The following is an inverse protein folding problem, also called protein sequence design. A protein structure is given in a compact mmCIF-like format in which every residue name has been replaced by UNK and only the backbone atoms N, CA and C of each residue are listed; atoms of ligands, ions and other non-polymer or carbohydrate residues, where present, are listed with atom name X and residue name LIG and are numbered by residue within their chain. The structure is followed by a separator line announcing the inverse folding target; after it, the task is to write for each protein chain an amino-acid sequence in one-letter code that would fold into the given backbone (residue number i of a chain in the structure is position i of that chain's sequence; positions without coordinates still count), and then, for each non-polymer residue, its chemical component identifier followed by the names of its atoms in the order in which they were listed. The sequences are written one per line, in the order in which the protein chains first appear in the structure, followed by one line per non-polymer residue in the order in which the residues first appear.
data_IF_253024809548
#
_entry.id   IF_253024809548
#
_cell.length_a   1.000
_cell.length_b   1.000
_cell.length_c   1.000
_cell.angle_alpha   90.00
_cell.angle_beta   90.00
_cell.angle_gamma   90.00
#
_symmetry.space_group_name_H-M   'P 1'
#
loop_
_entity.id
_entity.type
_entity.pdbx_description
1 polymer ?
#
# COMPACT_ATOMS: atom_id res chain seq x y z
N UNK A 1 14.63 3.47 -2.92
CA UNK A 1 14.17 4.12 -1.38
C UNK A 1 13.43 2.80 -0.78
N UNK A 2 13.44 1.85 0.85
CA UNK A 2 13.13 1.48 1.15
C UNK A 2 11.41 1.61 1.66
N UNK A 3 10.62 0.83 1.23
CA UNK A 3 9.24 1.34 2.14
C UNK A 3 8.59 -0.26 2.18
N UNK A 4 6.75 -0.25 2.84
CA UNK A 4 6.81 -1.60 3.04
C UNK A 4 5.27 -1.73 2.31
N UNK A 5 5.14 -2.64 1.54
CA UNK A 5 3.48 -3.17 1.52
C UNK A 5 3.05 -4.25 1.79
N UNK A 6 1.44 -4.22 2.19
CA UNK A 6 0.90 -5.01 2.25
C UNK A 6 -0.05 -5.63 1.11
N UNK A 7 0.22 -6.88 1.73
CA UNK A 7 -0.21 -7.91 0.26
C UNK A 7 -1.15 -9.30 0.68
N UNK A 8 -2.01 -9.57 -0.32
CA UNK A 8 -2.69 -11.11 0.05
C UNK A 8 -1.22 -12.01 -0.26
N UNK A 9 -1.13 -13.03 0.33
CA UNK A 9 -0.54 -14.08 0.32
C UNK A 9 -2.02 -15.24 0.20
N UNK A 10 -1.63 -15.89 -0.84
CA UNK A 10 -2.68 -17.24 -1.40
C UNK A 10 -1.73 -17.78 -2.37
N UNK A 11 -1.70 -19.23 -1.80
CA UNK A 11 -0.78 -20.79 -1.99
C UNK A 11 0.72 -20.16 -2.45
N UNK A 12 1.36 -19.55 -1.51
CA UNK A 12 2.78 -19.33 -1.88
C UNK A 12 2.99 -17.73 -2.57
N UNK A 13 1.68 -17.49 -3.14
CA UNK A 13 2.15 -16.25 -3.66
C UNK A 13 1.63 -15.02 -3.51
N UNK A 14 1.98 -13.65 -3.82
CA UNK A 14 1.67 -12.35 -3.54
C UNK A 14 0.70 -11.53 -4.56
N UNK A 15 -0.10 -11.07 -4.09
CA UNK A 15 -1.36 -10.52 -4.94
C UNK A 15 -1.35 -9.09 -4.38
N UNK A 16 -1.63 -7.72 -5.23
CA UNK A 16 -2.61 -7.36 -4.72
C UNK A 16 -4.09 -7.43 -3.73
N UNK A 17 -4.17 -6.36 -3.07
CA UNK A 17 -5.76 -6.16 -2.18
C UNK A 17 -6.46 -6.20 -2.51
N UNK A 18 -6.54 -4.89 -3.38
CA UNK A 18 -7.42 -4.43 -4.02
C UNK A 18 -8.43 -4.43 -5.87
N UNK A 19 -6.92 -3.62 -6.01
CA UNK A 19 -6.99 -3.56 -7.49
C UNK A 19 -5.92 -4.30 -8.06
N UNK A 20 -6.56 -5.21 -9.03
CA UNK A 20 -5.96 -6.32 -9.71
C UNK A 20 -5.17 -7.21 -9.22
N UNK A 21 -6.09 -7.46 -8.29
CA UNK A 21 -6.14 -8.86 -7.35
C UNK A 21 -5.86 -10.24 -7.64
N UNK A 22 -5.42 -10.16 -9.64
CA UNK A 22 -5.03 -11.31 -9.76
C UNK A 22 -3.83 -11.69 -10.29
N UNK A 23 -3.14 -10.67 -10.26
CA UNK A 23 -2.02 -10.18 -11.37
C UNK A 23 -1.15 -11.05 -9.76
N UNK A 24 -0.38 -12.02 -9.93
CA UNK A 24 0.81 -12.50 -9.34
C UNK A 24 2.59 -10.98 -9.33
N UNK A 25 2.43 -11.11 -8.15
CA UNK A 25 3.81 -9.94 -8.09
C UNK A 25 5.02 -11.26 -7.52
N UNK A 26 5.66 -11.18 -8.49
CA UNK A 26 7.05 -11.58 -7.68
C UNK A 26 8.35 -11.31 -7.34
N UNK A 27 8.46 -12.14 -6.43
CA UNK A 27 9.78 -11.74 -5.48
C UNK A 27 11.35 -11.60 -5.96
N UNK A 28 12.46 -10.40 -5.85
CA UNK A 28 13.57 -10.40 -6.34
C UNK A 28 13.25 -9.30 -7.91
N UNK A 29 12.32 -9.29 -8.38
CA UNK A 29 12.24 -8.59 -10.14
C UNK A 29 11.46 -7.22 -9.82
N UNK A 30 11.86 -6.16 -10.18
CA UNK A 30 11.12 -4.85 -10.44
C UNK A 30 10.41 -4.88 -11.49
N UNK A 31 8.94 -4.36 -10.92
CA UNK A 31 7.36 -4.47 -11.54
C UNK A 31 7.12 -3.21 -11.34
N UNK A 32 6.74 -2.78 -12.76
CA UNK A 32 6.15 -1.65 -13.19
C UNK A 32 4.37 -1.21 -12.45
N UNK A 33 4.11 -0.51 -12.19
CA UNK A 33 2.58 -0.03 -11.91
C UNK A 33 1.57 -0.42 -13.22
N UNK A 34 0.71 -0.82 -12.80
CA UNK A 34 -0.20 -0.51 -14.04
C UNK A 34 -1.63 0.19 -13.77
N UNK A 35 -2.27 0.69 -14.19
CA UNK A 35 -3.19 1.20 -14.08
C UNK A 35 -4.82 0.21 -13.97
N UNK A 36 -5.40 0.73 -12.99
CA UNK A 36 -6.83 -0.49 -12.74
C UNK A 36 -7.78 -0.25 -13.58
N UNK A 37 -8.72 -1.09 -13.98
CA UNK A 37 -9.94 -0.73 -15.05
C UNK A 37 -10.11 0.36 -14.22
N UNK A 38 -10.63 1.67 -15.42
CA UNK A 38 -10.76 2.68 -15.18
C UNK A 38 -12.94 2.55 -15.37
N UNK A 39 -13.60 2.60 -14.62
CA UNK A 39 -15.06 2.97 -14.69
C UNK A 39 -15.64 4.38 -15.27
N UNK A 40 -16.53 4.55 -16.01
CA UNK A 40 -17.14 5.68 -16.33
C UNK A 40 -16.98 6.89 -15.23
N UNK A 41 -16.97 6.44 -14.24
CA UNK A 41 -17.53 7.83 -13.26
C UNK A 41 -15.81 8.19 -12.96
N UNK A 42 -14.58 7.74 -13.59
CA UNK A 42 -13.48 7.96 -13.37
C UNK A 42 -12.34 7.75 -12.25
N UNK A 43 -13.82 6.77 -11.63
CA UNK A 43 -12.84 6.08 -10.83
C UNK A 43 -11.95 4.81 -11.11
N UNK A 44 -11.44 3.61 -10.35
CA UNK A 44 -10.93 2.51 -10.61
C UNK A 44 -11.55 1.23 -9.77
N UNK A 45 -11.91 0.39 -10.08
CA UNK A 45 -12.55 -0.68 -9.85
C UNK A 45 -11.56 -1.25 -9.09
N UNK A 46 -12.65 -1.82 -8.31
CA UNK A 46 -11.96 -2.46 -6.94
C UNK A 46 -12.54 -3.29 -6.39
N UNK A 47 -11.95 -4.15 -5.29
CA UNK A 47 -12.85 -5.33 -4.06
C UNK A 47 -13.42 -4.47 -3.31
N UNK A 48 -13.40 -3.34 -3.27
CA UNK A 48 -13.56 -2.50 -1.96
C UNK A 48 -14.96 -1.47 -2.47
N UNK A 49 -15.51 -1.92 -4.04
CA UNK A 49 -15.98 -0.90 -4.50
C UNK A 49 -15.67 0.08 -5.46
N UNK A 50 -15.83 0.96 -6.08
CA UNK A 50 -15.16 2.34 -6.55
C UNK A 50 -14.05 3.17 -6.05
N UNK A 51 -12.85 2.76 -6.22
CA UNK A 51 -11.80 3.79 -5.63
C UNK A 51 -11.22 4.85 -6.45
N UNK A 52 -11.06 5.75 -5.78
CA UNK A 52 -10.44 7.48 -6.76
C UNK A 52 -9.12 7.20 -7.23
N UNK A 53 -9.23 7.49 -8.55
CA UNK A 53 -7.97 6.56 -9.56
C UNK A 53 -6.49 7.77 -9.30
N UNK A 54 -5.80 7.13 -8.71
CA UNK A 54 -4.37 7.22 -8.12
C UNK A 54 -3.43 6.08 -8.59
N UNK A 55 -3.21 6.12 -10.04
CA UNK A 55 -2.21 4.65 -10.33
C UNK A 55 -0.87 5.28 -10.12
N UNK A 56 -0.54 3.78 -9.74
CA UNK A 56 1.15 3.81 -8.93
C UNK A 56 0.53 2.27 -7.83
N UNK A 57 2.02 1.83 -7.37
CA UNK A 57 2.26 0.93 -6.23
C UNK A 57 2.08 1.85 -4.63
N UNK A 58 1.16 1.71 -4.20
CA UNK A 58 0.93 1.97 -2.44
C UNK A 58 1.35 1.48 -1.84
N UNK A 59 2.69 2.18 -0.97
CA UNK A 59 3.37 1.73 0.02
C UNK A 59 3.12 2.93 1.70
N UNK A 60 3.74 1.89 2.18
CA UNK A 60 3.90 2.68 3.44
C UNK A 60 5.31 3.34 3.84
N UNK A 61 5.96 4.15 4.81
CA UNK A 61 7.05 4.12 5.90
C UNK A 61 7.63 3.11 6.83
N UNK A 62 6.39 2.38 7.54
CA UNK A 62 6.57 1.46 8.07
C UNK A 62 5.22 0.55 8.06
N UNK A 63 5.51 -0.70 8.29
CA UNK A 63 4.37 -2.12 8.21
C UNK A 63 3.31 -1.88 8.54
N UNK A 64 2.70 -0.59 9.27
CA UNK A 64 1.21 -0.48 9.76
C UNK A 64 0.42 0.47 8.60
N UNK A 65 -0.82 -0.34 8.95
CA UNK A 65 -1.93 0.12 7.93
C UNK A 65 -3.36 0.36 8.73
N UNK A 66 -3.59 1.30 9.99
CA UNK A 66 -4.75 1.02 10.81
C UNK A 66 -5.87 1.37 10.26
N UNK A 67 -6.30 1.48 9.09
CA UNK A 67 -7.17 1.65 8.36
C UNK A 67 -7.78 0.31 7.21
N UNK A 68 -7.08 -0.85 7.12
CA UNK A 68 -7.24 -2.05 6.81
C UNK A 68 -7.07 -2.81 7.73
N UNK A 69 -8.01 -3.97 7.50
CA UNK A 69 -8.19 -5.39 8.46
C UNK A 69 -9.25 -5.32 8.36
N UNK A 70 -9.45 -6.40 9.97
CA UNK A 70 -10.73 -6.95 10.96
C UNK A 70 -11.50 -6.02 11.32
N UNK A 71 -12.37 -5.56 11.47
CA UNK A 71 -13.31 -4.42 12.48
C UNK A 71 -14.06 -5.20 13.39
N UNK A 72 -13.28 -4.67 14.47
CA UNK A 72 -14.19 -5.09 15.45
C UNK A 72 -14.96 -3.51 16.17
N UNK A 73 -16.33 -3.55 16.67
CA UNK A 73 -17.15 -2.71 17.32
C UNK A 73 -16.78 -1.61 16.18
N UNK A 74 -16.75 -1.57 14.97
CA UNK A 74 -16.23 -0.69 13.95
C UNK A 74 -14.90 -0.02 13.83
N UNK A 75 -14.31 -0.17 14.59
CA UNK A 75 -12.50 -0.30 14.89
C UNK A 75 -11.82 -1.84 14.38
N UNK A 76 -11.06 -1.14 13.30
CA UNK A 76 -9.86 -2.02 13.09
C UNK A 76 -9.11 -2.61 14.26
N UNK A 77 -9.06 -3.48 14.45
CA UNK A 77 -8.53 -3.88 15.33
C UNK A 77 -7.09 -5.38 14.95
N UNK A 78 -7.48 -6.20 13.98
CA UNK A 78 -6.88 -7.22 13.54
C UNK A 78 -6.27 -6.71 11.84
N UNK A 79 -5.38 -7.81 11.38
CA UNK A 79 -4.94 -8.08 10.80
C UNK A 79 -5.73 -9.08 9.64
N UNK A 80 -5.86 -9.18 8.51
CA UNK A 80 -6.49 -10.42 7.87
C UNK A 80 -5.27 -11.27 7.99
N UNK A 81 -5.85 -12.67 8.46
CA UNK A 81 -4.72 -14.28 8.50
C UNK A 81 -3.77 -14.18 7.02
N UNK A 82 -4.33 -13.78 5.67
CA UNK A 82 -4.31 -14.17 4.66
C UNK A 82 -3.19 -12.84 3.99
N UNK A 83 -3.01 -11.74 4.90
CA UNK A 83 -2.16 -10.58 4.31
C UNK A 83 -0.96 -10.42 5.10
N UNK A 84 -0.06 -10.12 4.38
CA UNK A 84 1.37 -10.22 4.81
C UNK A 84 2.49 -8.77 4.32
N UNK A 85 2.98 -8.51 5.62
CA UNK A 85 3.64 -7.26 5.09
C UNK A 85 5.46 -7.54 4.31
N UNK A 86 5.33 -6.82 3.21
CA UNK A 86 6.64 -7.11 2.77
C UNK A 86 7.24 -5.58 2.33
N UNK A 87 8.60 -6.16 2.67
CA UNK A 87 9.82 -4.86 2.40
C UNK A 87 9.72 -4.99 1.12
N UNK A 88 9.84 -3.92 0.32
CA UNK A 88 10.13 -3.83 -1.28
C UNK A 88 11.41 -2.37 -0.87
N UNK A 89 11.82 -2.45 -2.79
CA UNK A 89 12.84 -1.08 -2.76
C UNK A 89 11.37 -0.49 -3.56
N UNK A 90 11.43 0.86 -3.93
CA UNK A 90 11.30 1.90 -5.18
C UNK A 90 11.58 2.69 -5.67
N UNK A 91 11.33 2.86 -6.70
CA UNK A 91 12.45 3.98 -7.55
C UNK A 91 12.28 5.56 -7.00
N UNK A 92 13.14 6.21 -6.72
CA UNK A 92 13.08 7.31 -6.33
C UNK A 92 13.90 8.39 -6.77
N UNK A 93 13.92 7.90 -7.93
CA UNK A 93 14.98 8.53 -9.21
C UNK A 93 14.64 10.37 -9.31
N UNK A 94 13.15 10.35 -9.62
CA UNK A 94 12.12 11.53 -9.12
C UNK A 94 11.42 11.69 -8.64
N UNK A 95 11.50 12.77 -7.52
CA UNK A 95 10.56 13.26 -6.66
C UNK A 95 8.88 14.38 -7.44
N UNK A 96 7.96 13.03 -7.60
CA UNK A 96 6.67 14.00 -8.15
C UNK A 96 6.17 14.83 -7.24
N UNK A 97 6.34 15.13 -5.72
CA UNK A 97 5.71 15.79 -5.20
C UNK A 97 5.68 17.28 -5.15
N UNK A 98 6.47 18.39 -5.55
CA UNK A 98 6.14 19.27 -6.42
C UNK A 98 5.28 19.73 -7.56
N UNK A 99 4.88 18.66 -8.11
CA UNK A 99 4.05 18.02 -9.11
C UNK A 99 2.87 18.30 -8.39
N UNK A 100 2.78 17.32 -7.78
CA UNK A 100 1.12 16.83 -6.79
C UNK A 100 0.80 18.05 -6.19
N UNK A 101 1.75 19.02 -5.56
CA UNK A 101 1.64 20.24 -4.70
C UNK A 101 1.23 21.54 -5.57
N UNK A 102 1.44 21.84 -6.53
CA UNK A 102 0.69 22.53 -7.85
C UNK A 102 -0.69 22.42 -8.81
N UNK A 103 -0.84 20.95 -8.33
CA UNK A 103 -2.31 20.23 -8.79
C UNK A 103 -3.31 20.55 -7.53
N UNK A 104 -3.07 20.98 -6.17
CA UNK A 104 -3.93 21.16 -5.19
C UNK A 104 -3.09 20.97 -3.98
N UNK A 105 -4.12 20.95 -2.96
CA UNK A 105 -3.69 20.52 -1.59
C UNK A 105 -4.93 19.53 -0.89
N UNK A 106 -4.36 19.05 -0.01
CA UNK A 106 -5.16 17.92 0.47
C UNK A 106 -5.56 16.54 -0.50
N UNK A 107 -6.51 15.80 -0.38
CA UNK A 107 -7.04 14.95 -1.62
C UNK A 107 -6.88 15.45 -3.32
N UNK A 108 -6.59 16.86 -3.46
CA UNK A 108 -6.37 17.33 -4.55
C UNK A 108 -4.69 17.14 -5.28
N UNK A 109 -4.02 16.85 -4.32
CA UNK A 109 -2.69 17.40 -4.20
C UNK A 109 -2.04 15.93 -5.08
N UNK A 110 -2.31 15.23 -6.11
CA UNK A 110 -2.25 13.92 -6.37
C UNK A 110 -2.12 13.72 -7.78
N UNK A 111 -1.27 12.51 -8.58
CA UNK A 111 -1.34 12.13 -9.97
C UNK A 111 -2.26 11.84 -10.95
N UNK A 112 -2.72 11.96 -11.60
CA UNK A 112 -3.54 10.88 -12.68
C UNK A 112 -3.08 10.23 -13.57
N UNK A 113 -1.57 10.20 -13.39
CA UNK A 113 -0.71 9.06 -14.29
C UNK A 113 0.36 8.71 -13.26
N UNK A 114 0.77 7.24 -14.04
CA UNK A 114 1.92 6.92 -13.01
C UNK A 114 2.95 7.51 -12.88
N UNK A 115 4.04 7.65 -11.74
CA UNK A 115 4.78 8.50 -11.51
C UNK A 115 6.33 7.41 -12.05
N UNK A 116 6.54 7.68 -13.15
CA UNK A 116 7.79 6.83 -14.14
C UNK A 116 8.77 6.87 -13.29
N UNK A 117 9.38 6.06 -12.81
CA UNK A 117 10.68 5.97 -11.96
C UNK A 117 10.91 6.86 -10.97
N UNK A 118 9.85 7.05 -10.57
CA UNK A 118 9.98 7.98 -9.05
C UNK A 118 8.09 7.92 -8.48
N UNK A 119 8.74 8.82 -7.61
CA UNK A 119 7.29 8.85 -6.49
C UNK A 119 6.76 9.95 -6.01
N UNK A 120 5.32 9.67 -5.53
CA UNK A 120 4.78 11.48 -4.13
C UNK A 120 4.35 10.56 -3.48
N UNK A 121 4.36 11.72 -2.31
CA UNK A 121 2.98 11.19 -1.16
C UNK A 121 2.24 11.14 -1.04
N UNK A 122 1.00 11.02 -0.51
CA UNK A 122 0.04 11.23 -0.68
C UNK A 122 -0.94 10.53 0.65
N UNK A 123 -1.47 11.85 1.15
CA UNK A 123 -2.51 11.63 2.51
C UNK A 123 -4.22 11.45 2.43
N UNK A 124 -4.88 10.33 2.48
CA UNK A 124 -6.24 10.40 2.15
C UNK A 124 -7.20 11.10 3.18
N UNK A 125 -6.66 11.41 4.27
CA UNK A 125 -7.26 12.53 4.91
C UNK A 125 -6.26 12.99 6.09
N UNK A 126 -6.45 14.22 6.69
CA UNK A 126 -5.56 14.62 7.52
C UNK A 126 -5.18 13.77 9.24
N UNK A 127 -6.32 12.96 9.32
CA UNK A 127 -6.59 11.88 10.44
C UNK A 127 -5.59 10.89 10.04
N UNK A 128 -5.35 10.35 8.87
CA UNK A 128 -4.50 9.01 8.49
C UNK A 128 -3.13 9.28 8.68
N UNK A 129 -2.82 7.93 9.59
CA UNK A 129 -1.27 7.68 10.26
C UNK A 129 -0.19 7.38 8.81
N UNK A 130 0.72 8.78 8.91
CA UNK A 130 1.34 8.41 7.72
C UNK A 130 1.10 8.85 6.51
N UNK A 131 1.61 9.09 5.38
CA UNK A 131 1.21 9.53 4.15
C UNK A 131 1.57 7.99 3.38
N UNK A 132 1.02 7.58 2.58
CA UNK A 132 1.09 6.61 1.51
C UNK A 132 2.67 7.26 0.37
N UNK A 133 3.43 6.19 -0.29
CA UNK A 133 4.33 6.85 -1.22
C UNK A 133 3.70 5.84 -1.96
N UNK A 134 3.37 6.79 -3.14
CA UNK A 134 3.01 6.15 -4.53
C UNK A 134 4.10 6.51 -5.78
N UNK A 135 4.58 4.99 -5.85
CA UNK A 135 5.56 4.67 -6.59
C UNK A 135 5.14 4.07 -7.93
N UNK A 136 5.84 4.20 -9.14
CA UNK A 136 5.55 3.70 -10.08
C UNK A 136 5.91 2.48 -10.54
N UNK A 137 7.59 2.26 -9.55
CA UNK A 137 8.01 0.66 -10.14
C UNK A 137 8.15 0.65 -8.44
N UNK A 138 8.13 -0.87 -8.69
CA UNK A 138 8.91 -1.25 -6.82
C UNK A 138 9.46 -3.03 -7.07
N UNK A 139 10.19 -3.21 -6.32
CA UNK A 139 10.81 -4.49 -6.21
C UNK A 139 10.79 -4.92 -4.60
N UNK A 140 9.98 -6.33 -4.85
CA UNK A 140 9.79 -6.94 -3.71
C UNK A 140 11.03 -7.57 -2.62
N UNK A 141 11.63 -7.71 -1.97
CA UNK A 141 12.69 -8.06 -1.36
C UNK A 141 12.60 -9.11 -0.89
N UNK A 142 11.63 -9.34 -0.07
CA UNK A 142 11.33 -10.08 1.28
C UNK A 142 9.94 -10.00 1.65
N UNK A 143 9.45 -11.00 2.31
CA UNK A 143 8.27 -11.45 2.92
C UNK A 143 8.77 -11.06 4.54
N UNK A 144 7.93 -10.15 5.34
CA UNK A 144 8.30 -9.83 7.13
C UNK A 144 7.27 -11.23 7.54
N UNK A 145 8.07 -11.30 8.76
CA UNK A 145 7.25 -11.96 9.28
C UNK A 145 6.32 -11.38 10.50
N UNK A 146 5.93 -11.56 11.44
CA UNK A 146 4.74 -10.48 12.09
C UNK A 146 5.71 -10.14 13.48
N UNK A 147 6.68 -10.62 13.82
CA UNK A 147 7.48 -10.37 14.84
C UNK A 147 8.54 -9.21 14.30
N UNK A 148 8.93 -9.71 12.97
CA UNK A 148 9.92 -8.65 12.10
C UNK A 148 8.81 -7.03 12.30
N UNK A 149 7.90 -7.10 11.68
CA UNK A 149 6.84 -6.17 11.24
C UNK A 149 6.79 -5.25 12.29
N UNK A 150 6.17 -6.24 13.28
CA UNK A 150 6.16 -5.82 14.75
C UNK A 150 6.95 -4.70 15.22
N UNK A 151 8.77 -4.94 15.45
CA UNK A 151 9.70 -4.41 15.45
C UNK A 151 9.92 -3.54 15.02
N UNK A 152 9.26 -3.31 13.90
CA UNK A 152 10.00 -2.21 13.19
C UNK A 152 8.65 -0.84 13.28
N UNK A 153 7.37 -1.61 13.61
CA UNK A 153 6.67 -0.65 13.94
C UNK A 153 6.60 0.28 15.36
N UNK A 154 7.52 -0.53 16.24
CA UNK A 154 7.30 -0.40 17.76
C UNK A 154 8.36 0.70 17.61
N UNK A 155 10.04 0.20 16.59
CA UNK A 155 10.89 0.68 16.66
C UNK A 155 10.42 2.20 16.05
N UNK A 156 9.39 2.82 15.56
CA UNK A 156 8.61 3.94 14.68
C UNK A 156 8.08 4.71 15.92
N UNK A 157 8.03 4.17 17.26
CA UNK A 157 7.03 4.53 18.13
C UNK A 157 5.68 4.32 17.70
N UNK A 158 5.36 3.27 17.15
CA UNK A 158 3.50 3.14 17.09
C UNK A 158 3.25 1.30 17.52
N UNK A 159 1.80 0.51 17.60
CA UNK A 159 1.70 -0.33 17.68
C UNK A 159 1.53 -0.99 16.66
N UNK A 160 1.86 -2.19 16.30
CA UNK A 160 1.67 -3.16 15.46
C UNK A 160 -0.11 -3.35 15.71
N UNK A 161 -0.49 -3.85 14.44
CA UNK A 161 -2.05 -4.62 13.87
C UNK A 161 -1.39 -6.26 14.34
N UNK A 162 -2.20 -6.59 15.84
CA UNK A 162 -2.33 -8.42 15.26
C UNK A 162 -3.05 -8.92 14.65
N UNK A 163 -2.47 -10.18 14.55
CA UNK A 163 -3.79 -11.57 13.83
C UNK A 163 -4.81 -11.72 14.46
N UNK A 164 -5.57 -11.70 14.58
CA UNK A 164 -6.89 -12.06 15.08
C UNK A 164 -6.80 -13.23 15.88
N UNK A 165 -7.30 -13.38 16.97
CA UNK A 165 -6.95 -14.66 18.23
C UNK A 165 -7.44 -15.86 17.17
N UNK A 166 -8.26 -15.46 16.36
CA UNK A 166 -8.93 -17.33 15.88
C UNK A 166 -7.75 -17.89 15.08
N UNK A 167 -6.92 -17.04 14.36
CA UNK A 167 -5.61 -17.67 13.54
C UNK A 167 -4.98 -18.58 13.84
N UNK A 168 -5.12 -19.50 12.83
CA UNK A 168 -4.57 -20.91 12.83
C UNK A 168 -3.48 -20.91 12.01
N UNK A 169 -2.17 -20.98 12.26
CA UNK A 169 -1.28 -21.08 11.87
C UNK A 169 -0.47 -22.36 10.84
#
# INVERSE_FOLDING_TARGET
MIGYKLLKMKDGNLYPLYVDTKTRIPIGVWVDAKEGERLPNGKVKSRLGPLQFRPGWHLSEIPLAVHIGIKENGVIRFMHDDEVWCECEYSDEINYQPVVEKNGRGYRAMMTSIPVRGYYRFKTSPQMLGKWIIAGSMKINRILSDEEAAKIVRSAGYEPLPRSPNYTS
#
